data_IF_972950669267
#
_entry.id   IF_972950669267
#
_cell.length_a   1.000
_cell.length_b   1.000
_cell.length_c   1.000
_cell.angle_alpha   90.00
_cell.angle_beta   90.00
_cell.angle_gamma   90.00
#
_symmetry.space_group_name_H-M   'P 1'
#
loop_
_entity.id
_entity.type
_entity.pdbx_description
1 polymer ?
#
# COMPACT_ATOMS: atom_id res chain seq x y z
N UNK A 1 -0.33 51.09 31.12
CA UNK A 1 0.09 49.91 31.04
C UNK A 1 -1.49 48.90 30.32
N UNK A 2 -2.64 49.27 31.21
CA UNK A 2 -4.00 48.59 31.05
C UNK A 2 -4.31 47.90 29.54
N UNK A 3 -4.12 49.37 28.28
CA UNK A 3 -4.35 48.80 27.38
C UNK A 3 -3.07 48.12 26.60
N UNK A 4 -2.06 47.26 27.01
CA UNK A 4 -1.40 46.21 26.70
C UNK A 4 -1.20 45.22 27.09
N UNK A 5 -2.09 45.40 28.00
CA UNK A 5 -2.40 43.49 28.46
C UNK A 5 -3.81 42.76 28.25
N UNK A 6 -4.64 43.57 27.97
CA UNK A 6 -5.97 43.94 27.59
C UNK A 6 -6.25 43.07 26.00
N UNK A 7 -5.41 42.66 25.20
CA UNK A 7 -5.46 41.86 23.94
C UNK A 7 -4.91 40.38 23.97
N UNK A 8 -3.80 40.48 25.22
CA UNK A 8 -3.51 39.18 25.78
C UNK A 8 -4.76 38.66 26.67
N UNK A 9 -5.23 39.07 27.69
CA UNK A 9 -6.24 38.18 27.85
C UNK A 9 -6.84 37.89 27.75
N UNK A 10 -7.63 38.60 26.48
CA UNK A 10 -8.82 38.38 25.62
C UNK A 10 -8.17 37.26 24.80
N UNK A 11 -7.63 37.04 24.55
CA UNK A 11 -6.83 36.01 23.92
C UNK A 11 -7.03 34.74 24.95
N UNK A 12 -6.12 34.72 25.73
CA UNK A 12 -5.75 33.46 26.71
C UNK A 12 -7.78 32.80 27.65
N UNK A 13 -8.30 34.27 27.91
CA UNK A 13 -9.80 33.74 27.99
C UNK A 13 -10.94 33.64 26.77
N UNK A 14 -10.82 33.94 25.59
CA UNK A 14 -11.64 33.78 24.58
C UNK A 14 -11.79 32.76 23.43
N UNK A 15 -12.10 32.46 22.30
CA UNK A 15 -12.15 31.56 21.36
C UNK A 15 -11.03 31.44 20.54
N UNK A 16 -9.98 32.84 21.07
CA UNK A 16 -8.95 32.89 19.62
C UNK A 16 -7.90 32.12 20.08
N UNK A 17 -7.59 31.57 21.70
CA UNK A 17 -6.74 30.38 21.66
C UNK A 17 -6.76 29.11 21.03
N UNK A 18 -8.34 29.00 21.15
CA UNK A 18 -8.73 27.66 20.05
C UNK A 18 -8.59 27.46 18.92
N UNK A 19 -8.95 28.44 18.09
CA UNK A 19 -8.21 29.02 17.03
C UNK A 19 -7.12 29.24 16.54
N UNK A 20 -6.24 29.00 16.76
CA UNK A 20 -4.67 29.77 17.29
C UNK A 20 -4.44 27.75 17.27
N UNK A 21 -4.92 27.15 18.21
CA UNK A 21 -4.45 26.06 18.88
C UNK A 21 -5.00 25.02 17.04
N UNK A 22 -5.88 25.08 16.93
CA UNK A 22 -6.76 24.39 15.69
C UNK A 22 -5.69 24.51 14.66
N UNK A 23 -5.46 25.56 14.51
CA UNK A 23 -4.49 26.18 12.86
C UNK A 23 -2.99 25.70 13.08
N UNK A 24 -2.45 26.08 14.17
CA UNK A 24 -1.53 25.27 14.52
C UNK A 24 -1.27 23.74 14.43
N UNK A 25 -2.16 22.79 14.62
CA UNK A 25 -2.12 21.70 14.29
C UNK A 25 -2.34 21.40 13.12
N UNK A 26 -2.92 22.14 12.09
CA UNK A 26 -3.11 21.81 10.41
C UNK A 26 -2.11 22.24 9.75
N UNK A 27 -1.00 23.55 10.05
CA UNK A 27 -0.23 23.96 9.65
C UNK A 27 0.85 23.09 8.16
N UNK A 28 1.32 22.38 9.20
CA UNK A 28 2.04 20.88 8.61
C UNK A 28 1.25 20.37 7.61
N UNK A 29 -0.57 19.91 7.91
CA UNK A 29 -0.81 19.88 7.17
C UNK A 29 -1.03 19.84 5.83
N UNK A 30 -1.32 21.46 5.81
CA UNK A 30 -1.23 22.36 4.49
C UNK A 30 0.41 22.46 3.57
N UNK A 31 1.06 22.38 4.53
CA UNK A 31 2.52 22.37 3.98
C UNK A 31 2.77 20.79 2.69
N UNK A 32 2.39 20.06 3.59
CA UNK A 32 2.65 18.65 2.68
C UNK A 32 1.57 18.76 1.54
N UNK A 33 0.45 19.26 1.49
CA UNK A 33 -0.38 19.69 0.63
C UNK A 33 -0.07 20.97 -0.39
N UNK A 34 0.64 21.85 -0.30
CA UNK A 34 0.87 22.82 -0.43
C UNK A 34 1.01 22.86 -2.51
N UNK A 35 1.44 21.91 -2.80
CA UNK A 35 1.45 21.35 -4.31
C UNK A 35 0.09 21.52 -5.12
N UNK A 36 -1.16 20.73 -4.49
CA UNK A 36 -2.34 20.46 -4.27
C UNK A 36 -2.74 22.15 -4.74
N UNK A 37 -3.00 22.72 -3.64
CA UNK A 37 -3.24 23.88 -3.73
C UNK A 37 -3.18 24.79 -4.86
N UNK A 38 -4.65 25.93 -5.04
CA UNK A 38 -4.49 27.03 -5.93
C UNK A 38 -3.40 28.30 -5.34
N UNK A 39 -3.22 28.81 -6.35
CA UNK A 39 -2.14 30.07 -6.12
C UNK A 39 -3.16 30.92 -5.13
N UNK A 40 -4.00 31.64 -4.89
CA UNK A 40 -4.66 32.15 -3.59
C UNK A 40 -4.33 31.44 -2.47
N UNK A 41 -4.64 30.06 -2.21
CA UNK A 41 -4.55 29.49 -1.22
C UNK A 41 -3.46 28.90 -0.67
N UNK A 42 -2.31 29.57 -1.83
CA UNK A 42 -0.89 29.18 -1.29
C UNK A 42 -0.48 30.17 -0.59
N UNK A 43 -0.87 31.64 -1.07
CA UNK A 43 -0.85 32.76 -0.21
C UNK A 43 -1.37 32.78 1.10
N UNK A 44 -2.53 32.37 1.37
CA UNK A 44 -3.12 31.75 2.25
C UNK A 44 -2.97 31.02 3.54
N UNK A 45 -1.66 30.18 3.23
CA UNK A 45 -0.92 29.44 3.84
C UNK A 45 0.57 30.12 4.23
N UNK A 46 1.26 30.86 3.56
CA UNK A 46 1.93 31.66 3.97
C UNK A 46 1.89 32.71 4.86
N UNK A 47 0.25 33.57 4.44
CA UNK A 47 0.05 34.31 5.63
C UNK A 47 -0.49 33.50 7.00
N UNK A 48 -1.24 32.59 7.28
CA UNK A 48 -1.19 31.59 8.24
C UNK A 48 0.16 31.44 9.09
N UNK A 49 1.29 30.72 8.70
CA UNK A 49 2.75 30.85 8.96
C UNK A 49 3.34 31.95 9.67
N UNK A 50 3.02 33.39 9.12
CA UNK A 50 3.02 34.71 9.13
C UNK A 50 2.42 35.09 10.37
N UNK A 51 1.50 34.72 10.21
CA UNK A 51 0.35 35.03 11.57
C UNK A 51 1.17 34.11 12.93
N UNK A 52 0.57 32.93 12.74
CA UNK A 52 1.38 32.11 14.00
C UNK A 52 2.69 32.31 14.29
N UNK A 53 3.65 32.68 13.34
CA UNK A 53 5.41 33.23 14.04
C UNK A 53 5.65 34.63 14.25
N UNK A 54 4.25 35.89 14.51
CA UNK A 54 4.37 36.86 14.57
C UNK A 54 4.72 36.66 16.10
N UNK A 55 5.40 37.78 16.72
CA UNK A 55 5.49 38.47 17.83
C UNK A 55 3.82 39.02 18.42
N UNK A 56 3.36 39.21 17.85
CA UNK A 56 1.96 39.60 18.46
C UNK A 56 1.20 39.64 17.51
N UNK A 57 0.63 37.82 17.45
CA UNK A 57 -0.30 37.06 16.46
C UNK A 57 -1.77 37.47 16.89
N UNK A 58 -1.93 38.22 18.37
CA UNK A 58 -2.95 38.17 19.04
C UNK A 58 -4.37 39.23 17.98
N UNK A 59 -3.92 40.61 17.48
CA UNK A 59 -4.63 41.02 16.79
C UNK A 59 -4.75 40.54 15.41
N UNK A 60 -4.31 39.29 14.70
CA UNK A 60 -4.52 39.00 13.53
C UNK A 60 -4.97 37.61 13.54
N UNK A 61 -5.10 36.29 14.74
CA UNK A 61 -5.98 35.47 14.55
C UNK A 61 -7.16 35.52 14.39
N UNK A 62 -8.24 36.73 14.53
CA UNK A 62 -9.40 36.83 13.82
C UNK A 62 -9.21 36.57 12.05
N UNK A 63 -8.23 36.88 11.60
CA UNK A 63 -8.09 36.04 10.25
C UNK A 63 -8.37 34.84 9.97
N UNK A 64 -7.42 34.13 10.59
CA UNK A 64 -7.24 32.46 10.67
C UNK A 64 -8.56 31.79 10.15
N UNK A 65 -9.79 31.59 10.91
CA UNK A 65 -10.89 31.27 10.08
C UNK A 65 -10.77 31.40 8.36
N UNK A 66 -11.06 32.50 8.20
CA UNK A 66 -11.11 32.89 6.74
C UNK A 66 -10.29 32.07 6.12
N UNK A 67 -8.89 32.59 6.60
CA UNK A 67 -8.36 31.83 5.74
C UNK A 67 -8.27 29.97 5.40
N UNK A 68 -8.06 29.84 6.79
CA UNK A 68 -8.61 28.13 6.88
C UNK A 68 -9.15 27.88 5.92
N UNK A 69 -10.58 28.55 5.79
CA UNK A 69 -11.61 28.06 4.70
C UNK A 69 -11.28 28.39 3.44
N UNK A 70 -10.48 29.27 3.25
CA UNK A 70 -10.55 29.01 1.50
C UNK A 70 -9.24 27.85 1.42
N UNK A 71 -8.25 27.16 2.10
CA UNK A 71 -7.18 26.75 1.67
C UNK A 71 -7.66 25.42 2.00
N UNK A 72 -8.96 24.85 2.92
CA UNK A 72 -10.11 23.74 2.95
C UNK A 72 -10.94 23.67 1.85
N UNK A 73 -11.27 24.35 1.12
CA UNK A 73 -12.28 24.49 -0.05
C UNK A 73 -11.34 24.39 -0.99
N UNK A 74 -9.86 24.60 -1.22
CA UNK A 74 -9.09 24.32 -2.61
C UNK A 74 -8.41 22.73 -2.10
N UNK A 75 -8.38 22.57 -1.28
CA UNK A 75 -8.04 20.82 -1.15
C UNK A 75 -8.70 19.89 -0.81
N UNK A 76 -9.92 20.22 -0.98
CA UNK A 76 -11.31 19.80 -1.22
C UNK A 76 -11.55 19.40 -2.60
N UNK A 77 -11.28 20.68 -3.22
CA UNK A 77 -11.62 20.71 -4.92
C UNK A 77 -10.38 20.11 -5.20
N UNK A 78 -9.61 19.77 -4.73
CA UNK A 78 -8.36 19.19 -5.23
C UNK A 78 -8.19 17.85 -5.11
N UNK A 79 -8.65 17.57 -3.90
CA UNK A 79 -8.65 15.99 -3.20
C UNK A 79 -9.81 15.07 -4.28
N UNK A 80 -11.10 16.18 -4.37
CA UNK A 80 -12.17 15.35 -5.51
C UNK A 80 -11.26 14.87 -6.85
N UNK A 81 -10.44 15.92 -7.59
CA UNK A 81 -9.97 15.40 -9.28
C UNK A 81 -8.95 14.47 -9.18
N UNK A 82 -8.49 14.38 -7.61
CA UNK A 82 -7.41 13.38 -7.24
C UNK A 82 -7.62 11.99 -7.57
N UNK A 83 -9.09 11.86 -6.27
CA UNK A 83 -9.35 10.67 -6.34
C UNK A 83 -10.14 10.27 -8.06
N UNK A 84 -10.88 11.30 -8.90
CA UNK A 84 -11.57 10.57 -9.43
C UNK A 84 -10.03 10.37 -10.70
N UNK A 85 -9.14 10.96 -10.96
CA UNK A 85 -8.03 10.93 -11.58
C UNK A 85 -7.80 8.96 -11.39
N UNK A 86 -7.16 8.93 -10.25
CA UNK A 86 -6.72 7.59 -9.55
C UNK A 86 -7.97 6.41 -9.89
N UNK A 87 -9.17 6.83 -9.61
CA UNK A 87 -10.28 5.70 -9.73
C UNK A 87 -10.31 5.69 -11.37
N UNK A 88 -10.23 6.33 -12.27
CA UNK A 88 -10.02 6.36 -13.63
C UNK A 88 -9.20 5.50 -13.71
N UNK A 89 -7.70 6.03 -13.96
CA UNK A 89 -6.36 4.92 -13.96
C UNK A 89 -7.10 3.45 -13.19
N UNK A 90 -7.70 3.16 -12.07
CA UNK A 90 -7.58 2.05 -11.30
C UNK A 90 -8.41 0.93 -12.61
N UNK A 91 -9.37 2.14 -12.34
CA UNK A 91 -10.42 1.37 -13.36
C UNK A 91 -9.77 0.60 -14.91
N UNK A 92 -9.10 1.33 -15.60
CA UNK A 92 -8.45 0.93 -16.75
C UNK A 92 -7.51 -0.24 -16.55
N UNK A 93 -6.61 0.03 -15.20
CA UNK A 93 -5.71 -1.39 -15.23
C UNK A 93 -6.82 -2.39 -15.36
N UNK A 94 -7.77 -2.58 -14.13
CA UNK A 94 -8.73 -3.42 -13.74
C UNK A 94 -9.40 -3.71 -15.22
N UNK A 95 -10.26 -3.39 -16.01
CA UNK A 95 -10.50 -3.46 -17.13
C UNK A 95 -9.44 -4.56 -18.39
N UNK A 96 -8.30 -3.82 -18.24
CA UNK A 96 -7.26 -4.63 -19.08
C UNK A 96 -6.85 -6.23 -18.28
N UNK A 97 -6.57 -5.84 -16.92
CA UNK A 97 -6.00 -7.11 -16.47
C UNK A 97 -7.31 -8.18 -16.95
N UNK A 98 -8.56 -7.90 -16.87
CA UNK A 98 -9.90 -8.64 -16.78
C UNK A 98 -9.94 -9.18 -18.90
N UNK A 99 -9.53 -8.60 -19.29
CA UNK A 99 -9.71 -8.82 -20.65
C UNK A 99 -8.51 -10.21 -20.92
N UNK A 100 -7.15 -9.42 -19.93
CA UNK A 100 -6.35 -11.11 -20.31
C UNK A 100 -6.32 -11.82 -19.05
N UNK A 101 -6.97 -12.10 -18.59
CA UNK A 101 -7.15 -12.89 -17.39
C UNK A 101 -8.39 -13.99 -18.04
N UNK A 102 -9.28 -12.98 -18.72
CA UNK A 102 -10.63 -13.98 -19.61
C UNK A 102 -9.72 -14.48 -20.87
N UNK A 103 -8.76 -13.92 -21.53
CA UNK A 103 -8.01 -14.59 -22.60
C UNK A 103 -7.58 -16.11 -22.54
N UNK A 104 -7.76 -16.37 -21.51
CA UNK A 104 -6.95 -17.43 -20.56
C UNK A 104 -7.88 -18.62 -19.92
N UNK A 105 -8.98 -19.34 -20.79
CA UNK A 105 -9.79 -20.51 -20.38
C UNK A 105 -9.11 -21.63 -19.12
N UNK A 106 -7.65 -21.63 -18.79
CA UNK A 106 -7.03 -22.71 -17.89
C UNK A 106 -6.70 -22.22 -16.67
N UNK A 107 -6.91 -20.96 -16.73
CA UNK A 107 -7.01 -20.28 -15.22
C UNK A 107 -8.08 -20.25 -14.12
N UNK A 108 -7.45 -20.92 -13.58
CA UNK A 108 -8.40 -21.18 -12.38
C UNK A 108 -9.08 -19.46 -11.41
N UNK A 109 -10.46 -19.80 -11.30
CA UNK A 109 -11.11 -18.96 -10.46
C UNK A 109 -10.57 -18.09 -9.45
N UNK A 110 -9.86 -18.99 -8.72
CA UNK A 110 -9.45 -18.80 -7.51
C UNK A 110 -8.34 -17.70 -7.91
N UNK A 111 -7.33 -18.05 -9.50
CA UNK A 111 -5.98 -17.13 -9.16
C UNK A 111 -6.47 -15.90 -9.78
N UNK A 112 -7.76 -16.18 -11.05
CA UNK A 112 -8.35 -14.78 -11.61
C UNK A 112 -8.62 -13.54 -10.53
N UNK A 113 -9.53 -14.44 -9.45
CA UNK A 113 -10.09 -13.13 -7.95
C UNK A 113 -8.73 -12.94 -7.56
N UNK A 114 -7.36 -13.60 -7.12
CA UNK A 114 -5.85 -13.65 -6.50
C UNK A 114 -5.53 -11.95 -7.21
N UNK A 115 -5.25 -12.07 -8.67
CA UNK A 115 -5.03 -10.38 -9.21
C UNK A 115 -5.42 -9.75 -9.20
N UNK A 116 -7.05 -10.07 -9.37
CA UNK A 116 -8.21 -8.61 -8.88
C UNK A 116 -8.10 -8.30 -7.78
N UNK A 117 -8.06 -9.16 -6.63
CA UNK A 117 -8.12 -8.58 -5.32
C UNK A 117 -6.65 -7.75 -4.58
N UNK A 118 -5.54 -7.46 -5.92
CA UNK A 118 -4.41 -7.13 -4.92
C UNK A 118 -4.78 -5.72 -5.24
N UNK A 119 -5.94 -5.34 -5.84
CA UNK A 119 -5.64 -3.61 -5.98
C UNK A 119 -7.13 -3.32 -4.96
N UNK A 120 -7.58 -3.87 -4.22
CA UNK A 120 -8.41 -3.63 -2.78
C UNK A 120 -8.36 -2.95 -1.52
N UNK A 121 -6.69 -2.68 -1.49
CA UNK A 121 -6.50 -1.35 -0.67
C UNK A 121 -6.44 -0.56 -0.93
N UNK A 122 -5.60 -0.18 -1.98
CA UNK A 122 -5.88 1.24 -3.01
C UNK A 122 -7.33 1.19 -3.20
N UNK A 123 -8.09 0.59 -3.56
CA UNK A 123 -9.26 1.22 -3.59
C UNK A 123 -9.96 1.73 -2.31
N UNK A 124 -9.73 0.89 -1.15
CA UNK A 124 -9.79 1.37 0.16
C UNK A 124 -9.48 2.49 0.51
N UNK A 125 -8.28 2.98 0.14
CA UNK A 125 -7.02 4.08 0.41
C UNK A 125 -7.66 5.10 -0.40
N UNK A 126 -8.19 4.86 -1.66
CA UNK A 126 -8.54 6.56 -2.56
C UNK A 126 -10.52 6.82 -2.23
N UNK A 127 -10.92 5.92 -1.25
CA UNK A 127 -12.15 6.24 -0.78
C UNK A 127 -11.90 6.74 0.39
N UNK A 128 -10.90 6.37 1.48
CA UNK A 128 -11.13 6.61 3.08
C UNK A 128 -10.01 7.99 3.58
N UNK A 129 -8.84 7.65 2.42
CA UNK A 129 -7.67 9.33 2.67
C UNK A 129 -8.20 10.29 2.21
N UNK A 130 -7.75 11.02 3.23
CA UNK A 130 -8.56 12.93 2.97
C UNK A 130 -7.22 13.48 2.18
N UNK A 131 -6.06 13.34 2.28
CA UNK A 131 -5.13 13.68 2.29
C UNK A 131 -4.16 13.58 0.68
N UNK A 132 -4.37 14.90 -0.49
CA UNK A 132 -3.76 14.71 -1.72
C UNK A 132 -2.87 14.13 -1.68
N UNK A 133 -1.63 14.41 -1.16
CA UNK A 133 -0.26 13.97 -1.24
C UNK A 133 -0.53 12.10 -0.47
N UNK A 134 -1.08 11.68 0.04
CA UNK A 134 -1.15 10.39 0.07
C UNK A 134 -2.21 9.51 -0.87
N UNK A 135 -2.88 10.73 -1.12
CA UNK A 135 -4.36 9.47 -2.35
C UNK A 135 -3.32 9.77 -3.76
N UNK A 136 -2.09 10.96 -3.81
CA UNK A 136 -1.83 10.65 -5.02
C UNK A 136 -0.56 9.68 -5.38
N UNK A 137 -0.13 9.30 -3.95
CA UNK A 137 0.70 8.17 -3.92
C UNK A 137 0.38 6.52 -4.52
N UNK A 138 -0.66 6.98 -4.49
CA UNK A 138 -1.99 5.47 -4.98
C UNK A 138 -1.59 5.33 -6.50
N UNK A 139 -1.25 6.41 -7.19
CA UNK A 139 -1.05 6.10 -8.57
C UNK A 139 0.09 5.09 -9.31
N UNK A 140 1.15 5.29 -8.18
CA UNK A 140 2.02 4.89 -7.93
C UNK A 140 2.15 3.50 -7.84
N UNK A 141 1.59 3.22 -6.73
CA UNK A 141 0.73 1.68 -5.87
C UNK A 141 0.20 0.92 -7.35
N UNK A 142 -0.60 1.73 -7.90
CA UNK A 142 -1.14 0.68 -9.02
C UNK A 142 -0.58 0.39 -10.29
N UNK A 143 0.49 1.66 -10.93
CA UNK A 143 1.50 0.98 -11.53
C UNK A 143 3.13 -0.33 -11.26
N UNK A 144 2.76 -0.46 -9.64
CA UNK A 144 3.86 -1.39 -9.22
C UNK A 144 2.69 -2.48 -9.28
N UNK A 145 1.60 -2.69 -8.88
CA UNK A 145 0.67 -3.55 -8.88
C UNK A 145 0.16 -3.87 -10.15
N UNK A 146 0.23 -2.97 -11.07
CA UNK A 146 -0.18 -3.58 -12.55
C UNK A 146 0.56 -4.67 -13.03
N UNK A 147 2.37 -4.27 -12.60
CA UNK A 147 3.25 -4.97 -12.85
C UNK A 147 3.64 -6.73 -12.50
N UNK A 148 3.35 -6.27 -10.91
CA UNK A 148 3.09 -7.93 -10.31
C UNK A 148 2.11 -8.42 -10.93
N UNK A 149 1.26 -8.06 -11.38
CA UNK A 149 -0.15 -8.72 -12.08
C UNK A 149 0.01 -9.07 -13.26
N UNK A 150 0.65 -8.54 -14.11
CA UNK A 150 1.01 -9.17 -15.63
C UNK A 150 2.39 -10.24 -15.34
N UNK A 151 3.26 -10.06 -14.27
CA UNK A 151 4.38 -11.11 -14.08
C UNK A 151 3.53 -12.59 -13.60
N UNK A 152 2.57 -11.84 -12.46
CA UNK A 152 1.63 -13.30 -12.08
C UNK A 152 0.84 -13.98 -13.30
N UNK A 153 0.31 -13.59 -14.24
CA UNK A 153 0.27 -14.04 -15.11
C UNK A 153 0.99 -14.77 -15.92
N UNK A 154 2.06 -14.29 -15.97
CA UNK A 154 3.26 -14.67 -17.15
C UNK A 154 3.72 -15.78 -16.72
N UNK A 155 3.69 -15.86 -15.21
CA UNK A 155 4.40 -17.18 -14.00
C UNK A 155 3.56 -18.58 -14.62
N UNK A 156 2.01 -17.85 -14.50
CA UNK A 156 1.33 -18.82 -14.55
C UNK A 156 0.96 -19.62 -15.56
N UNK A 157 1.60 -18.67 -16.73
CA UNK A 157 1.06 -19.80 -18.49
C UNK A 157 2.20 -20.26 -18.43
N UNK A 158 3.40 -19.66 -17.87
CA UNK A 158 4.42 -20.85 -17.95
C UNK A 158 4.20 -22.40 -16.98
N UNK A 159 3.73 -22.24 -16.24
CA UNK A 159 3.46 -23.53 -15.08
C UNK A 159 2.82 -24.04 -15.67
N UNK A 160 1.30 -23.48 -16.14
CA UNK A 160 0.61 -24.38 -17.02
C UNK A 160 0.90 -25.00 -18.55
N UNK A 161 2.03 -24.41 -18.80
CA UNK A 161 2.17 -25.32 -20.11
C UNK A 161 3.67 -25.95 -19.82
N UNK A 162 4.30 -25.92 -18.76
CA UNK A 162 5.32 -27.13 -18.26
C UNK A 162 4.45 -28.11 -17.70
N UNK A 163 3.33 -28.04 -17.18
CA UNK A 163 2.37 -28.88 -16.68
C UNK A 163 2.16 -29.91 -17.95
N UNK A 164 1.29 -28.90 -19.43
CA UNK A 164 1.45 -29.97 -20.13
C UNK A 164 2.65 -30.43 -20.94
N UNK A 165 3.51 -30.20 -20.76
CA UNK A 165 4.52 -30.62 -21.78
C UNK A 165 4.71 -32.13 -20.37
N UNK A 166 4.30 -32.13 -19.46
CA UNK A 166 5.10 -33.78 -18.81
C UNK A 166 4.41 -34.35 -19.01
N UNK A 167 3.51 -34.67 -19.53
CA UNK A 167 2.25 -35.12 -19.61
C UNK A 167 1.80 -36.14 -21.09
N UNK A 168 2.98 -35.38 -22.08
CA UNK A 168 3.37 -36.05 -23.05
C UNK A 168 3.91 -37.37 -22.96
N UNK A 169 4.68 -38.35 -22.41
CA UNK A 169 5.63 -39.45 -22.37
C UNK A 169 4.29 -40.38 -22.32
N UNK A 170 4.19 -40.87 -24.17
CA UNK A 170 3.72 -41.83 -24.42
C UNK A 170 4.27 -43.19 -23.69
N UNK A 171 3.20 -43.73 -22.78
CA UNK A 171 3.58 -44.88 -21.73
C UNK A 171 3.24 -46.55 -23.22
N UNK A 172 4.52 -46.77 -23.20
CA UNK A 172 5.10 -48.13 -24.35
C UNK A 172 6.07 -48.32 -23.27
N UNK A 173 5.69 -49.24 -22.41
CA UNK A 173 6.40 -50.33 -22.15
C UNK A 173 7.38 -50.67 -21.05
N UNK A 174 6.68 -51.41 -19.58
CA UNK A 174 7.76 -52.68 -19.25
C UNK A 174 8.26 -51.87 -18.09
N UNK A 175 7.95 -52.16 -16.88
CA UNK A 175 8.02 -51.51 -15.16
C UNK A 175 9.16 -51.17 -14.77
N UNK A 176 9.54 -50.31 -13.87
CA UNK A 176 10.29 -50.31 -12.99
C UNK A 176 9.25 -49.33 -11.81
N UNK A 177 9.60 -49.19 -10.93
CA UNK A 177 8.69 -48.86 -9.80
C UNK A 177 9.30 -47.07 -9.25
N UNK A 178 8.59 -46.02 -10.24
CA UNK A 178 9.20 -44.79 -10.06
C UNK A 178 8.36 -44.09 -9.29
N UNK A 179 8.72 -44.29 -7.48
CA UNK A 179 8.20 -43.31 -6.55
C UNK A 179 7.45 -41.93 -7.13
N UNK A 180 6.35 -41.61 -6.61
CA UNK A 180 6.27 -39.94 -6.55
C UNK A 180 7.20 -39.04 -6.28
N UNK A 181 7.19 -37.89 -7.14
CA UNK A 181 8.28 -36.74 -6.72
C UNK A 181 7.45 -36.14 -6.31
N UNK A 182 7.61 -35.17 -5.41
CA UNK A 182 7.00 -34.51 -4.05
C UNK A 182 7.96 -33.25 -4.33
N UNK A 183 7.17 -32.15 -4.31
CA UNK A 183 7.81 -31.02 -4.66
C UNK A 183 7.35 -30.00 -3.37
N UNK A 184 8.24 -29.46 -2.74
CA UNK A 184 8.32 -29.20 -1.58
C UNK A 184 8.18 -27.12 -1.89
N UNK A 185 7.30 -26.86 -2.25
CA UNK A 185 7.01 -26.14 -2.64
C UNK A 185 6.45 -24.28 -1.19
N UNK A 186 6.29 -25.32 -0.04
CA UNK A 186 5.98 -23.96 1.01
C UNK A 186 7.14 -24.15 2.26
N UNK A 187 7.59 -23.00 2.39
CA UNK A 187 8.52 -22.73 3.65
C UNK A 187 8.07 -23.03 4.78
N UNK A 188 7.13 -24.05 5.01
CA UNK A 188 6.46 -24.42 6.28
C UNK A 188 7.28 -25.69 6.70
N UNK A 189 7.95 -26.68 5.85
CA UNK A 189 9.06 -27.03 6.45
C UNK A 189 10.41 -26.69 7.08
N UNK A 190 10.36 -25.72 6.88
CA UNK A 190 11.59 -25.04 6.87
C UNK A 190 11.63 -23.92 8.35
N UNK A 191 10.48 -23.74 9.03
CA UNK A 191 9.60 -22.86 10.23
C UNK A 191 10.09 -23.70 11.09
N UNK A 192 11.00 -22.90 12.26
CA UNK A 192 11.30 -23.37 12.97
C UNK A 192 10.37 -22.42 13.88
N UNK A 193 9.99 -22.99 15.40
CA UNK A 193 9.11 -22.28 16.48
C UNK A 193 10.55 -21.24 17.67
N UNK A 194 11.65 -21.78 17.00
CA UNK A 194 12.34 -21.32 18.24
C UNK A 194 13.36 -20.35 17.82
N UNK A 195 13.83 -19.62 18.38
CA UNK A 195 14.99 -18.58 17.42
C UNK A 195 16.35 -19.23 17.62
N UNK A 196 17.25 -19.69 16.93
CA UNK A 196 18.19 -20.32 16.96
C UNK A 196 19.04 -18.95 17.39
N UNK A 197 19.73 -19.49 18.48
CA UNK A 197 20.83 -18.34 19.01
C UNK A 197 22.27 -18.89 19.17
N UNK A 198 22.65 -20.46 19.53
CA UNK A 198 23.69 -20.74 19.37
C UNK A 198 24.00 -22.02 18.17
N UNK A 199 25.25 -22.35 18.24
CA UNK A 199 25.78 -23.05 16.97
C UNK A 199 24.99 -24.59 17.46
N UNK A 200 24.70 -24.54 18.89
CA UNK A 200 24.73 -26.06 19.45
C UNK A 200 23.16 -26.63 18.75
N UNK A 201 22.39 -25.32 19.18
CA UNK A 201 20.89 -25.27 18.71
C UNK A 201 20.43 -25.05 16.80
N UNK A 202 21.67 -24.44 16.03
CA UNK A 202 21.96 -24.73 14.70
C UNK A 202 21.73 -26.03 13.79
N UNK A 203 22.90 -26.95 14.68
CA UNK A 203 23.15 -28.22 14.39
C UNK A 203 22.12 -29.29 14.75
N UNK A 204 21.29 -28.72 15.97
CA UNK A 204 19.54 -29.56 16.56
C UNK A 204 19.00 -29.25 15.29
N UNK A 205 18.65 -28.45 14.81
CA UNK A 205 17.60 -28.04 13.88
C UNK A 205 17.87 -28.55 12.53
N UNK A 206 18.94 -28.23 11.91
CA UNK A 206 19.62 -29.28 10.83
C UNK A 206 19.59 -30.18 10.94
N UNK A 207 19.62 -31.11 11.43
CA UNK A 207 19.45 -32.73 11.77
C UNK A 207 18.52 -33.19 12.25
N UNK A 208 17.60 -32.39 12.59
CA UNK A 208 15.86 -32.13 12.45
C UNK A 208 15.02 -32.18 11.41
N UNK A 209 15.86 -31.38 10.08
CA UNK A 209 15.28 -31.19 8.67
C UNK A 209 15.95 -32.16 7.87
N UNK A 210 16.86 -32.47 8.39
CA UNK A 210 17.40 -33.58 7.28
C UNK A 210 16.90 -34.80 7.87
N UNK A 211 16.41 -35.22 8.44
CA UNK A 211 15.82 -36.76 9.17
C UNK A 211 14.18 -36.19 8.65
N UNK A 212 14.04 -34.95 8.84
CA UNK A 212 12.68 -34.94 7.49
C UNK A 212 12.57 -35.69 6.56
N UNK A 213 13.42 -34.63 5.76
CA UNK A 213 13.73 -34.46 4.06
C UNK A 213 14.16 -36.21 4.13
N UNK A 214 15.18 -36.94 4.78
CA UNK A 214 15.38 -38.11 4.55
C UNK A 214 14.17 -39.29 4.65
N UNK A 215 12.91 -38.85 5.49
CA UNK A 215 12.02 -39.67 5.93
C UNK A 215 10.93 -39.66 4.36
N UNK A 216 10.81 -38.29 4.25
CA UNK A 216 9.93 -37.88 2.70
C UNK A 216 10.79 -38.69 1.65
N UNK A 217 12.07 -38.54 1.40
CA UNK A 217 13.38 -39.17 0.41
C UNK A 217 13.20 -41.00 0.57
N UNK A 218 12.36 -41.84 1.43
CA UNK A 218 12.09 -42.77 1.31
C UNK A 218 11.29 -43.28 0.46
N UNK A 219 9.97 -42.53 0.47
CA UNK A 219 8.67 -43.11 0.32
C UNK A 219 8.89 -42.22 -1.39
N UNK A 220 9.52 -40.97 -1.36
CA UNK A 220 9.26 -39.88 -3.00
C UNK A 220 10.80 -39.63 -3.26
N UNK A 221 10.89 -39.26 -4.65
CA UNK A 221 12.13 -38.66 -5.21
C UNK A 221 12.14 -36.88 -4.43
N UNK A 222 12.39 -35.86 -4.01
CA UNK A 222 12.26 -34.58 -3.54
C UNK A 222 13.29 -33.39 -4.73
N UNK A 223 12.48 -32.56 -4.70
CA UNK A 223 13.28 -31.36 -5.94
C UNK A 223 12.50 -30.29 -4.67
N UNK A 224 13.34 -29.59 -4.19
CA UNK A 224 13.33 -28.17 -3.40
C UNK A 224 13.41 -27.25 -4.60
N UNK A 225 12.48 -25.98 -4.55
CA UNK A 225 12.54 -25.00 -6.07
C UNK A 225 12.62 -23.72 -4.77
#
# INVERSE_FOLDING_TARGET
>A
MRQKVEPVISFFSGSQVQIFRKISKKIDDYKRNIQFLSGDARLDVAEIESILGSDEPYTLIKLLPQLEGRIEASLADSLSGIKEDIQAKLQLVKDDLEKELASHDNFTDEFKQSVKNMFNDVERNVINLNDCAFVKLQSGEIDALQRSAYERIKLQIKSIRDKGKNEGYDTKGLGDESNPVTIINNTALFKTKKNIETEEELNEYLDNLRTALMAILKENRIKVL
#
